data_IF_119440304872
#
_entry.id   IF_119440304872
#
_cell.length_a   1.000
_cell.length_b   1.000
_cell.length_c   1.000
_cell.angle_alpha   90.00
_cell.angle_beta   90.00
_cell.angle_gamma   90.00
#
_symmetry.space_group_name_H-M   'P 1'
#
loop_
_entity.id
_entity.type
_entity.pdbx_description
1 polymer ?
#
# COMPACT_ATOMS: atom_id res chain seq x y z
N UNK A 1 44.06 -47.28 -17.23
CA UNK A 1 43.75 -46.64 -15.70
C UNK A 1 43.13 -44.79 -16.02
N UNK A 2 43.33 -44.14 -16.92
CA UNK A 2 43.03 -43.00 -16.97
C UNK A 2 41.77 -42.31 -17.01
N UNK A 3 40.59 -43.12 -17.71
CA UNK A 3 39.02 -42.59 -17.81
C UNK A 3 38.26 -42.38 -16.82
N UNK A 4 38.65 -42.77 -15.58
CA UNK A 4 37.62 -42.33 -14.16
C UNK A 4 37.84 -41.17 -13.71
N UNK A 5 39.71 -40.44 -14.16
CA UNK A 5 39.88 -39.45 -13.42
C UNK A 5 39.08 -38.06 -14.16
N UNK A 6 39.04 -38.50 -15.51
CA UNK A 6 38.47 -37.54 -16.29
C UNK A 6 36.46 -37.08 -15.85
N UNK A 7 36.33 -38.36 -15.58
CA UNK A 7 34.40 -38.16 -15.17
C UNK A 7 34.46 -37.61 -14.19
N UNK A 8 34.95 -37.73 -12.70
CA UNK A 8 34.96 -36.52 -11.81
C UNK A 8 35.39 -35.44 -11.69
N UNK A 9 36.11 -34.94 -12.71
CA UNK A 9 36.23 -33.63 -12.81
C UNK A 9 35.79 -33.17 -13.51
N UNK A 10 34.81 -33.86 -14.71
CA UNK A 10 33.39 -32.94 -15.02
C UNK A 10 32.39 -32.74 -14.35
N UNK A 11 32.66 -33.60 -13.55
CA UNK A 11 31.17 -33.18 -12.45
C UNK A 11 31.00 -32.33 -11.35
N UNK A 12 32.24 -32.06 -11.25
CA UNK A 12 32.52 -30.51 -9.95
C UNK A 12 32.33 -29.71 -11.06
N UNK A 13 32.55 -29.42 -12.11
CA UNK A 13 32.73 -27.86 -13.14
C UNK A 13 31.12 -27.61 -13.23
N UNK A 14 30.26 -28.98 -13.43
CA UNK A 14 28.95 -28.42 -13.41
C UNK A 14 28.22 -28.46 -12.60
N UNK A 15 28.75 -28.80 -11.11
CA UNK A 15 28.12 -28.16 -9.45
C UNK A 15 28.19 -26.73 -9.66
N UNK A 16 29.62 -26.40 -9.64
CA UNK A 16 29.83 -24.76 -9.80
C UNK A 16 28.83 -24.10 -10.92
N UNK A 17 29.12 -24.54 -12.17
CA UNK A 17 28.13 -23.51 -12.58
C UNK A 17 25.99 -23.00 -12.62
N UNK A 18 26.36 -24.17 -11.91
CA UNK A 18 24.36 -24.69 -11.35
C UNK A 18 24.02 -23.29 -10.41
N UNK A 19 25.06 -23.36 -9.65
CA UNK A 19 25.02 -21.60 -8.58
C UNK A 19 24.69 -20.65 -9.23
N UNK A 20 25.26 -19.73 -10.66
CA UNK A 20 25.33 -19.18 -11.38
C UNK A 20 23.87 -19.04 -12.15
N UNK A 21 23.12 -19.92 -12.37
CA UNK A 21 21.96 -19.58 -13.09
C UNK A 21 21.07 -19.53 -12.09
N UNK A 22 20.82 -19.06 -11.22
CA UNK A 22 19.87 -18.94 -10.30
C UNK A 22 20.38 -17.31 -10.55
N UNK A 23 21.09 -16.63 -11.24
CA UNK A 23 21.26 -15.35 -10.77
C UNK A 23 20.77 -14.34 -12.30
N UNK A 24 20.51 -15.04 -13.45
CA UNK A 24 20.49 -14.45 -14.35
C UNK A 24 18.84 -13.84 -14.37
N UNK A 25 18.97 -13.10 -14.22
CA UNK A 25 17.74 -11.93 -13.68
C UNK A 25 16.80 -11.60 -15.18
N UNK A 26 15.83 -12.30 -15.74
CA UNK A 26 15.20 -11.76 -17.09
C UNK A 26 15.03 -10.35 -16.51
N UNK A 27 14.34 -9.44 -17.70
CA UNK A 27 13.85 -8.26 -17.31
C UNK A 27 12.65 -8.87 -17.05
N UNK A 28 12.23 -7.88 -15.75
CA UNK A 28 11.32 -7.95 -14.87
C UNK A 28 9.65 -7.31 -15.52
N UNK A 29 9.03 -8.03 -16.26
CA UNK A 29 8.20 -7.91 -17.29
C UNK A 29 6.94 -7.16 -16.29
N UNK A 30 6.60 -8.49 -15.49
CA UNK A 30 5.58 -9.03 -14.96
C UNK A 30 5.57 -7.68 -13.93
N UNK A 31 6.48 -8.32 -12.83
CA UNK A 31 6.54 -7.23 -11.70
C UNK A 31 6.73 -5.52 -12.16
N UNK A 32 6.99 -4.92 -13.16
CA UNK A 32 6.88 -4.00 -13.37
C UNK A 32 5.53 -3.34 -13.96
N UNK A 33 4.39 -4.26 -14.34
CA UNK A 33 3.35 -4.78 -14.79
C UNK A 33 2.09 -4.21 -13.72
N UNK A 34 2.62 -5.05 -12.37
CA UNK A 34 2.07 -4.75 -11.44
C UNK A 34 1.93 -3.50 -10.80
N UNK A 35 3.45 -2.71 -10.52
CA UNK A 35 3.72 -1.83 -10.09
C UNK A 35 3.25 -0.77 -10.51
N UNK A 36 3.56 -0.87 -11.79
CA UNK A 36 2.69 0.47 -13.19
C UNK A 36 1.07 0.19 -12.86
N UNK A 37 0.64 -0.19 -12.63
CA UNK A 37 -0.91 -0.38 -12.09
C UNK A 37 -1.14 -0.09 -10.81
N UNK A 38 -0.68 -0.43 -10.04
CA UNK A 38 -0.84 0.38 -8.73
C UNK A 38 -0.67 1.77 -8.68
N UNK A 39 0.22 2.26 -9.28
CA UNK A 39 1.09 3.60 -9.09
C UNK A 39 0.10 4.62 -9.58
N UNK A 40 -0.66 3.82 -11.08
CA UNK A 40 -1.36 4.55 -11.67
C UNK A 40 -2.45 4.70 -11.45
N UNK A 41 -3.27 3.61 -10.60
CA UNK A 41 -4.71 3.68 -9.87
C UNK A 41 -4.52 4.89 -8.78
N UNK A 42 -3.35 4.82 -8.29
CA UNK A 42 -3.25 5.94 -7.19
C UNK A 42 -3.22 7.03 -7.53
N UNK A 43 -2.56 7.49 -8.64
CA UNK A 43 -2.48 8.34 -9.30
C UNK A 43 -3.73 8.90 -10.31
N UNK A 44 -4.52 8.26 -10.83
CA UNK A 44 -5.72 8.83 -11.19
C UNK A 44 -6.43 9.06 -10.47
N UNK A 45 -6.64 8.65 -9.19
CA UNK A 45 -7.49 8.69 -7.75
C UNK A 45 -7.54 10.29 -7.46
N UNK A 46 -8.33 11.29 -7.03
CA UNK A 46 -8.08 12.44 -6.86
C UNK A 46 -8.37 12.67 -5.29
N UNK A 47 -9.05 11.73 -4.50
CA UNK A 47 -8.99 11.61 -3.08
C UNK A 47 -7.77 11.35 -3.20
N UNK A 48 -7.06 10.51 -3.04
CA UNK A 48 -5.39 9.89 -2.86
C UNK A 48 -4.37 11.04 -3.32
N UNK A 49 -4.34 12.52 -3.70
CA UNK A 49 -3.84 13.66 -4.17
C UNK A 49 -4.34 14.57 -3.52
N UNK A 50 -5.21 14.80 -2.72
CA UNK A 50 -5.94 15.38 -1.62
C UNK A 50 -5.49 14.96 -0.26
N UNK A 51 -5.76 13.69 -0.22
CA UNK A 51 -5.60 13.07 0.89
C UNK A 51 -4.40 12.45 1.56
N UNK A 52 -3.48 12.20 0.60
CA UNK A 52 -1.93 11.76 1.25
C UNK A 52 -0.69 12.10 -0.45
N UNK A 53 -0.89 13.30 -0.05
CA UNK A 53 0.33 13.73 -1.56
C UNK A 53 1.57 13.41 -1.33
N UNK A 54 2.37 13.14 -0.51
CA UNK A 54 3.30 12.89 0.47
C UNK A 54 3.79 11.69 -0.18
N UNK A 55 3.06 10.21 -0.19
CA UNK A 55 3.06 9.19 -0.18
C UNK A 55 3.05 8.91 -2.07
N UNK A 56 1.76 9.69 -2.33
CA UNK A 56 1.81 9.64 -3.96
C UNK A 56 2.88 10.07 -4.34
N UNK A 57 3.54 11.03 -4.41
CA UNK A 57 4.80 12.19 -5.09
C UNK A 57 6.15 10.78 -4.71
N UNK A 58 6.17 10.28 -3.69
CA UNK A 58 7.16 9.18 -3.21
C UNK A 58 6.63 8.22 -4.19
N UNK A 59 5.51 7.66 -4.59
CA UNK A 59 5.59 6.72 -5.43
C UNK A 59 5.75 6.73 -6.94
N UNK A 60 5.23 8.21 -7.56
CA UNK A 60 5.36 8.98 -8.64
C UNK A 60 7.24 8.96 -8.84
N UNK A 61 8.05 9.58 -7.78
CA UNK A 61 9.09 9.31 -7.92
C UNK A 61 9.97 8.14 -7.99
N UNK A 62 9.43 7.45 -7.20
CA UNK A 62 10.99 5.79 -7.06
C UNK A 62 9.73 5.28 -8.50
N UNK A 63 8.93 5.22 -8.72
CA UNK A 63 8.79 4.73 -10.28
C UNK A 63 9.00 5.36 -11.45
N UNK A 64 9.50 7.21 -11.28
CA UNK A 64 10.35 7.15 -12.33
C UNK A 64 11.94 6.85 -12.48
N UNK A 65 12.40 6.88 -10.99
CA UNK A 65 13.71 5.87 -11.14
C UNK A 65 13.72 4.85 -11.59
N UNK A 66 12.81 3.81 -11.08
CA UNK A 66 12.34 2.73 -11.50
C UNK A 66 12.64 2.08 -13.40
N UNK A 67 11.87 2.94 -13.88
CA UNK A 67 11.91 2.85 -15.16
C UNK A 67 13.42 3.47 -15.75
N UNK A 68 14.09 4.43 -15.22
CA UNK A 68 14.88 4.50 -15.80
C UNK A 68 15.95 3.73 -15.18
N UNK A 69 15.96 3.11 -14.05
CA UNK A 69 17.20 1.94 -14.27
C UNK A 69 16.06 0.69 -14.79
N UNK A 70 15.19 0.18 -15.73
CA UNK A 70 14.57 -0.54 -16.45
C UNK A 70 15.53 0.02 -17.81
N UNK A 71 15.29 1.06 -18.00
CA UNK A 71 16.30 1.56 -19.56
C UNK A 71 17.77 1.16 -19.60
N UNK A 72 18.26 1.38 -18.07
CA UNK A 72 19.71 1.38 -18.02
C UNK A 72 20.30 -0.30 -18.08
N UNK A 73 19.23 -0.83 -18.15
CA UNK A 73 19.02 -2.48 -17.92
C UNK A 73 19.69 -2.65 -16.39
N UNK A 74 19.70 -1.91 -15.38
CA UNK A 74 19.65 -2.63 -14.17
C UNK A 74 18.73 -3.22 -13.45
N UNK A 75 18.00 -3.96 -13.88
CA UNK A 75 16.85 -4.81 -13.64
C UNK A 75 16.55 -5.11 -11.99
N UNK A 76 17.58 -5.53 -11.48
CA UNK A 76 17.88 -5.64 -9.86
C UNK A 76 17.48 -4.03 -9.43
N UNK A 77 17.77 -3.24 -9.81
CA UNK A 77 17.48 -2.22 -9.08
C UNK A 77 15.76 -1.30 -9.91
N UNK A 78 15.24 -1.88 -10.55
CA UNK A 78 14.24 -1.25 -11.16
C UNK A 78 13.27 -2.71 -10.91
N UNK A 79 13.46 -3.72 -10.28
CA UNK A 79 12.40 -4.77 -9.49
C UNK A 79 12.59 -4.25 -8.35
N UNK A 80 13.53 -3.77 -7.38
CA UNK A 80 13.63 -3.41 -6.18
C UNK A 80 12.50 -1.55 -6.14
N UNK A 81 12.86 -0.80 -6.96
CA UNK A 81 12.24 0.33 -7.32
C UNK A 81 11.04 0.74 -7.75
N UNK A 82 10.60 -0.32 -8.57
CA UNK A 82 9.00 -0.69 -8.64
C UNK A 82 8.54 -1.35 -7.64
N UNK A 83 8.94 -2.15 -6.67
CA UNK A 83 8.34 -2.67 -5.81
C UNK A 83 8.06 -1.67 -4.47
N UNK A 84 8.68 -0.73 -4.38
CA UNK A 84 8.86 0.17 -3.56
C UNK A 84 7.69 0.78 -3.71
N UNK A 85 7.66 1.78 -5.15
CA UNK A 85 6.63 2.55 -5.51
C UNK A 85 5.37 2.11 -5.78
N UNK A 86 5.16 0.70 -5.55
CA UNK A 86 3.78 -0.06 -5.42
C UNK A 86 3.55 0.01 -3.90
N UNK A 87 4.33 -0.16 -3.00
CA UNK A 87 4.25 0.25 -1.49
C UNK A 87 3.87 1.49 -1.22
N UNK A 88 4.41 2.14 -1.81
CA UNK A 88 3.89 3.85 -1.28
C UNK A 88 2.81 4.58 -2.01
N UNK A 89 2.33 3.56 -3.24
CA UNK A 89 1.09 3.77 -3.89
C UNK A 89 -0.15 2.72 -3.09
N UNK A 90 0.30 2.24 -2.31
CA UNK A 90 -0.79 1.32 -1.51
C UNK A 90 -1.11 2.16 0.00
N UNK A 91 0.05 2.60 0.28
CA UNK A 91 -0.20 3.51 1.32
C UNK A 91 -0.91 4.76 1.59
N UNK A 92 -0.40 5.63 0.32
CA UNK A 92 -1.25 6.48 -0.62
C UNK A 92 -2.79 6.07 -0.35
N UNK A 93 -3.61 4.98 -1.12
CA UNK A 93 -5.11 4.47 -1.17
C UNK A 93 -5.06 4.67 0.22
N UNK A 94 -4.44 3.37 1.22
CA UNK A 94 -5.18 3.50 2.68
C UNK A 94 -5.20 4.64 3.20
N UNK A 95 -4.21 5.45 3.30
CA UNK A 95 -4.10 6.44 4.29
C UNK A 95 -5.72 7.60 3.47
N UNK A 96 -5.60 7.83 2.12
CA UNK A 96 -6.65 8.34 1.60
C UNK A 96 -8.32 7.80 1.98
N UNK A 97 -8.23 6.27 2.05
CA UNK A 97 -9.67 6.20 2.17
C UNK A 97 -10.10 6.05 3.75
N UNK A 98 -8.94 6.23 4.75
CA UNK A 98 -9.34 6.20 6.14
C UNK A 98 -9.69 7.70 6.39
N UNK A 99 -8.52 8.76 5.63
CA UNK A 99 -9.23 10.19 5.62
C UNK A 99 -10.75 10.35 5.32
N UNK A 100 -10.79 9.76 4.39
CA UNK A 100 -12.51 9.98 3.22
C UNK A 100 -13.55 9.34 4.24
N UNK A 101 -13.35 7.95 5.11
CA UNK A 101 -14.43 7.20 5.99
C UNK A 101 -14.43 8.15 7.00
N UNK A 102 -13.36 8.58 7.56
CA UNK A 102 -13.33 9.54 9.05
C UNK A 102 -14.00 10.65 8.66
N UNK A 103 -14.03 11.26 7.50
CA UNK A 103 -14.93 12.72 6.97
C UNK A 103 -16.61 12.08 7.05
N UNK A 104 -16.95 10.74 6.26
CA UNK A 104 -18.24 10.56 6.00
C UNK A 104 -18.95 10.09 7.48
N UNK A 105 -17.83 9.42 8.28
CA UNK A 105 -18.09 9.32 9.75
C UNK A 105 -18.95 10.48 10.47
N UNK A 106 -17.97 11.40 10.09
CA UNK A 106 -18.75 12.92 10.82
C UNK A 106 -19.65 12.92 10.42
N UNK A 107 -20.03 13.03 8.79
CA UNK A 107 -20.93 13.91 8.14
C UNK A 107 -22.67 12.73 9.09
N UNK A 108 -21.93 11.77 9.06
CA UNK A 108 -23.35 10.96 9.29
C UNK A 108 -23.58 10.73 10.80
N UNK A 109 -22.41 11.36 11.90
CA UNK A 109 -22.69 11.74 13.07
C UNK A 109 -23.29 12.99 13.50
N UNK A 110 -23.16 14.13 12.61
CA UNK A 110 -23.85 15.20 12.37
C UNK A 110 -25.27 15.11 11.55
N UNK A 111 -25.69 14.42 10.91
CA UNK A 111 -26.93 14.36 10.58
C UNK A 111 -27.85 13.76 11.66
N UNK A 112 -27.06 13.04 12.11
CA UNK A 112 -28.26 12.04 13.04
C UNK A 112 -28.55 12.75 13.98
N UNK A 113 -27.36 14.01 15.15
CA UNK A 113 -27.62 14.84 15.76
C UNK A 113 -28.83 15.63 15.30
N UNK A 114 -28.50 16.55 13.83
CA UNK A 114 -29.30 17.49 13.60
C UNK A 114 -30.89 16.69 13.49
N UNK A 115 -31.01 14.94 13.09
CA UNK A 115 -32.26 14.74 13.44
C UNK A 115 -33.27 14.46 14.52
N UNK A 116 -31.81 13.81 15.43
CA UNK A 116 -32.41 14.34 16.94
C UNK A 116 -33.04 15.62 17.56
N UNK A 117 -32.31 16.53 17.35
CA UNK A 117 -32.26 18.18 17.51
C UNK A 117 -34.18 18.62 17.05
N UNK A 118 -33.88 18.27 15.64
CA UNK A 118 -35.66 18.37 14.87
C UNK A 118 -36.53 17.57 15.67
N UNK A 119 -36.20 15.94 16.54
CA UNK A 119 -37.35 15.61 17.23
C UNK A 119 -37.66 16.44 18.65
N UNK A 120 -36.60 16.90 19.35
CA UNK A 120 -36.71 17.23 20.47
C UNK A 120 -37.77 18.43 20.09
N UNK A 121 -37.49 19.53 19.03
CA UNK A 121 -37.92 20.67 18.56
C UNK A 121 -39.34 20.34 18.55
N UNK A 122 -39.68 19.69 18.02
CA UNK A 122 -41.05 19.31 17.51
C UNK A 122 -41.88 18.29 18.39
N UNK A 123 -41.41 18.04 19.55
CA UNK A 123 -41.75 16.84 20.86
C UNK A 123 -42.64 18.07 21.72
N UNK A 124 -43.93 18.32 22.37
CA UNK A 124 -44.90 19.04 23.22
C UNK A 124 -44.17 18.91 23.95
N UNK A 125 -44.40 19.88 25.09
CA UNK A 125 -43.39 19.76 26.53
C UNK A 125 -44.13 18.96 26.58
N UNK A 126 -43.48 17.62 27.32
CA UNK A 126 -44.42 16.83 28.64
C UNK A 126 -43.64 16.90 29.64
N UNK A 127 -44.82 17.20 30.74
CA UNK A 127 -44.14 17.61 32.12
C UNK A 127 -43.57 16.51 32.45
N UNK A 128 -42.59 16.48 33.36
CA UNK A 128 -41.68 15.69 33.67
C UNK A 128 -40.70 15.03 32.96
N UNK A 129 -40.51 15.34 31.52
CA UNK A 129 -39.48 14.11 30.35
C UNK A 129 -38.31 14.84 31.20
N UNK A 130 -37.58 14.20 31.57
CA UNK A 130 -36.05 14.14 32.07
C UNK A 130 -35.23 14.76 30.52
N UNK A 131 -34.68 15.40 30.30
CA UNK A 131 -33.40 15.54 29.42
C UNK A 131 -33.19 14.76 28.72
N UNK A 132 -33.28 14.62 27.09
CA UNK A 132 -32.51 13.32 26.53
C UNK A 132 -30.96 12.83 27.30
N UNK A 133 -30.67 11.76 27.81
CA UNK A 133 -29.13 11.66 28.11
C UNK A 133 -28.19 12.29 26.98
N UNK A 134 -26.94 12.79 27.32
CA UNK A 134 -26.17 13.27 26.47
C UNK A 134 -25.57 12.06 25.74
N UNK A 135 -25.64 12.21 24.00
CA UNK A 135 -24.66 11.13 23.11
C UNK A 135 -23.79 10.18 23.59
N UNK A 136 -23.93 9.02 24.06
CA UNK A 136 -22.75 8.35 24.59
C UNK A 136 -21.83 8.84 23.44
N UNK A 137 -20.08 8.71 24.07
CA UNK A 137 -19.45 8.48 23.30
C UNK A 137 -19.36 7.72 22.86
N UNK A 138 -19.20 7.81 20.98
CA UNK A 138 -19.59 6.75 19.93
C UNK A 138 -17.86 6.31 20.32
N UNK A 139 -17.53 4.93 20.63
CA UNK A 139 -15.97 4.72 20.64
C UNK A 139 -15.49 5.65 19.20
N UNK A 140 -14.62 6.30 19.48
CA UNK A 140 -13.81 6.69 18.38
C UNK A 140 -12.83 5.11 18.32
N UNK A 141 -13.71 4.52 16.81
CA UNK A 141 -13.20 3.68 16.31
C UNK A 141 -11.61 4.06 16.43
N UNK A 142 -11.19 3.28 17.21
CA UNK A 142 -9.70 3.21 17.19
C UNK A 142 -8.96 2.75 16.34
N UNK A 143 -8.19 4.30 15.33
CA UNK A 143 -7.23 3.87 14.74
C UNK A 143 -6.63 2.70 14.16
N UNK A 144 -7.42 2.11 12.52
CA UNK A 144 -7.61 0.50 12.34
C UNK A 144 -5.55 0.65 12.77
N UNK A 145 -5.14 -0.56 13.46
CA UNK A 145 -3.78 -0.22 13.26
C UNK A 145 -3.29 -0.12 11.61
N UNK A 146 -2.40 0.69 11.61
CA UNK A 146 -1.63 0.58 10.05
C UNK A 146 -0.81 -0.36 10.19
N UNK A 147 -1.29 -0.97 8.92
CA UNK A 147 -0.67 -2.11 8.02
C UNK A 147 0.73 -1.76 8.34
N UNK A 148 1.27 -2.96 9.29
CA UNK A 148 2.78 -2.92 9.81
C UNK A 148 3.45 -2.98 8.89
N UNK A 149 4.76 -2.11 8.39
CA UNK A 149 5.24 -2.38 7.07
C UNK A 149 6.37 -3.64 7.24
N UNK A 150 5.74 -4.42 5.79
CA UNK A 150 5.90 -5.81 5.58
C UNK A 150 7.45 -5.14 5.97
N UNK A 151 8.25 -6.25 6.28
CA UNK A 151 9.13 -6.27 6.87
C UNK A 151 10.21 -6.37 5.50
N UNK A 152 10.94 -5.63 4.58
CA UNK A 152 11.42 -5.36 3.36
C UNK A 152 12.33 -6.48 4.01
N UNK A 153 13.06 -8.08 3.81
CA UNK A 153 13.74 -8.92 4.16
C UNK A 153 15.19 -8.20 3.85
N UNK A 154 16.26 -8.02 4.34
CA UNK A 154 17.49 -8.01 4.12
C UNK A 154 18.22 -8.45 2.78
N UNK A 155 18.51 -7.84 2.15
CA UNK A 155 18.97 -8.58 0.81
C UNK A 155 20.29 -9.43 1.23
N UNK A 156 20.28 -10.52 1.06
CA UNK A 156 21.56 -11.48 1.29
C UNK A 156 22.20 -11.93 -0.12
#
# INVERSE_FOLDING_TARGET
MPTFTLIRTATAVLALGALAACSSTPKPTEQMAVSRTAVDRATTAPKVAANAPVELQSARDKWTQAQQALDSKDYTRARRLAAEAEADARVAETKAEATDNAATLQQVKTSIQSLQDEITRRAPPVPGAMPPPPPAPVPMAAPMPAPMPGAVPPAR
#
